data_IF_363233070210
#
_entry.id   IF_363233070210
#
_cell.length_a   1.000
_cell.length_b   1.000
_cell.length_c   1.000
_cell.angle_alpha   90.00
_cell.angle_beta   90.00
_cell.angle_gamma   90.00
#
_symmetry.space_group_name_H-M   'P 1'
#
loop_
_entity.id
_entity.type
_entity.pdbx_description
1 polymer ?
#
# COMPACT_ATOMS: atom_id res chain seq x y z
N UNK A 1 -4.90 14.88 -1.14
CA UNK A 1 -5.80 14.16 -0.49
C UNK A 1 -4.86 13.95 0.81
N UNK A 2 -5.37 14.12 2.17
CA UNK A 2 -4.34 13.67 3.44
C UNK A 2 -4.06 12.23 3.36
N UNK A 3 -2.48 12.46 3.68
CA UNK A 3 -1.96 11.12 3.99
C UNK A 3 -2.27 10.65 5.11
N UNK A 4 -2.65 9.40 4.82
CA UNK A 4 -2.62 8.17 6.13
C UNK A 4 -1.26 7.89 6.54
N UNK A 5 -1.48 8.46 8.47
CA UNK A 5 -0.08 7.60 8.98
C UNK A 5 0.37 6.47 8.62
N UNK A 6 1.53 5.97 8.57
CA UNK A 6 2.33 5.02 7.78
C UNK A 6 1.98 3.63 8.99
N UNK A 7 1.73 3.97 10.23
CA UNK A 7 1.54 3.09 11.18
C UNK A 7 -0.03 2.61 11.03
N UNK A 8 -0.74 3.47 11.13
CA UNK A 8 -2.50 2.73 10.25
C UNK A 8 -2.39 1.85 9.37
N UNK A 9 -1.63 2.44 8.33
CA UNK A 9 -1.99 1.29 7.39
C UNK A 9 -0.90 -0.50 7.76
N UNK A 10 -0.05 -0.20 8.29
CA UNK A 10 0.68 -1.55 8.69
C UNK A 10 -0.10 -1.91 9.75
N UNK A 11 -1.03 -1.30 10.63
CA UNK A 11 -1.74 -2.38 11.32
C UNK A 11 -3.05 -2.98 11.24
N UNK A 12 -3.62 -2.15 9.68
CA UNK A 12 -4.43 -3.36 9.03
C UNK A 12 -4.01 -4.15 8.25
N UNK A 13 -2.44 -3.95 7.52
CA UNK A 13 -1.81 -5.05 6.92
C UNK A 13 -1.30 -6.24 7.80
N UNK A 14 -0.89 -6.19 8.95
CA UNK A 14 -0.60 -7.15 10.07
C UNK A 14 -1.88 -8.06 10.01
N UNK A 15 -3.17 -7.47 10.48
CA UNK A 15 -4.26 -8.11 10.10
C UNK A 15 -4.48 -9.09 9.36
N UNK A 16 -4.30 -8.54 7.94
CA UNK A 16 -4.57 -9.31 6.81
C UNK A 16 -2.90 -10.68 6.75
N UNK A 17 -2.06 -10.05 7.01
CA UNK A 17 -1.21 -11.06 7.51
C UNK A 17 -1.25 -12.23 8.48
N UNK A 18 -1.93 -12.00 9.27
CA UNK A 18 -1.94 -12.61 10.51
C UNK A 18 -2.99 -13.80 9.96
N UNK A 19 -3.86 -13.63 8.94
CA UNK A 19 -5.05 -14.62 8.27
C UNK A 19 -4.13 -15.14 6.92
N UNK A 20 -3.10 -15.07 6.71
CA UNK A 20 -2.18 -15.77 6.13
C UNK A 20 -1.89 -15.18 4.38
N UNK A 21 -2.49 -13.98 4.38
CA UNK A 21 -2.08 -13.10 2.99
C UNK A 21 -0.26 -12.90 3.20
N UNK A 22 -0.56 -12.56 1.56
CA UNK A 22 0.90 -12.49 1.23
C UNK A 22 1.17 -11.27 0.33
N UNK A 23 0.50 -11.01 -0.35
CA UNK A 23 0.56 -10.03 -1.25
C UNK A 23 -0.38 -9.23 -1.39
N UNK A 24 -0.83 -7.75 -1.41
CA UNK A 24 -1.65 -6.96 -2.16
C UNK A 24 -1.17 -5.55 -3.48
N UNK A 25 -1.79 -5.85 -4.08
CA UNK A 25 -2.15 -4.65 -5.56
C UNK A 25 -2.77 -3.74 -5.03
N UNK A 26 -1.75 -2.75 -5.04
CA UNK A 26 -2.61 -1.43 -4.74
C UNK A 26 -2.82 -0.50 -6.37
N UNK A 27 -4.01 -0.16 -6.55
CA UNK A 27 -4.90 -0.03 -7.46
C UNK A 27 -4.50 1.03 -7.68
N UNK A 28 -3.45 2.18 -6.98
CA UNK A 28 -3.95 3.98 -6.78
C UNK A 28 -2.76 4.02 -8.31
N UNK A 29 -3.24 4.27 -9.45
CA UNK A 29 -2.27 4.30 -10.42
C UNK A 29 -1.82 5.60 -10.93
N UNK A 30 -2.46 6.65 -9.89
CA UNK A 30 -1.85 8.17 -10.75
C UNK A 30 -1.67 9.12 -9.54
N UNK A 31 -1.05 10.27 -9.63
CA UNK A 31 -0.85 11.16 -8.72
C UNK A 31 -2.16 11.72 -8.50
N UNK A 32 -3.07 11.80 -9.31
CA UNK A 32 -4.16 12.52 -9.70
C UNK A 32 -5.37 12.05 -8.59
N UNK A 33 -5.07 10.47 -7.86
CA UNK A 33 -5.78 9.98 -6.85
C UNK A 33 -4.83 9.47 -5.78
N UNK A 34 -3.27 10.27 -5.90
CA UNK A 34 -2.90 10.25 -4.84
C UNK A 34 -1.78 8.96 -4.30
N UNK A 35 -1.30 8.42 -5.44
CA UNK A 35 -0.44 7.52 -5.43
C UNK A 35 0.55 7.70 -5.00
N UNK A 36 1.26 7.03 -3.76
CA UNK A 36 2.57 7.16 -3.01
C UNK A 36 3.75 5.81 -3.39
N UNK A 37 4.57 5.78 -4.35
CA UNK A 37 5.48 4.63 -4.05
C UNK A 37 6.23 4.91 -3.25
N UNK A 38 6.51 5.42 -2.79
CA UNK A 38 7.90 5.87 -1.36
C UNK A 38 6.90 4.96 -0.36
N UNK A 39 5.56 5.83 0.26
CA UNK A 39 4.70 4.85 1.28
C UNK A 39 5.29 3.29 0.67
N UNK A 40 4.56 2.68 -0.46
CA UNK A 40 4.12 1.44 -0.59
C UNK A 40 5.49 0.59 -0.59
N UNK A 41 6.58 1.17 -1.02
CA UNK A 41 7.85 0.45 -0.75
C UNK A 41 8.02 0.61 0.91
N UNK A 42 8.02 1.44 1.72
CA UNK A 42 8.20 1.72 3.03
C UNK A 42 7.68 0.27 3.86
N UNK A 43 5.88 0.53 3.24
CA UNK A 43 5.34 -0.13 4.07
C UNK A 43 5.96 -1.76 3.42
N UNK A 44 6.22 -2.60 2.43
CA UNK A 44 6.37 -3.58 2.11
C UNK A 44 8.21 -3.68 2.59
N UNK A 45 8.61 -2.71 2.92
CA UNK A 45 10.27 -3.15 3.64
C UNK A 45 10.23 -3.64 5.49
N UNK A 46 8.84 -2.86 6.16
CA UNK A 46 8.57 -3.00 7.42
C UNK A 46 7.59 -4.24 7.91
N UNK A 47 7.15 -4.43 6.82
CA UNK A 47 5.91 -5.57 6.87
C UNK A 47 6.39 -7.00 6.62
N UNK A 48 7.20 -7.28 5.24
CA UNK A 48 7.56 -8.63 4.44
C UNK A 48 6.75 -8.67 3.55
N UNK A 49 5.55 -8.09 3.58
CA UNK A 49 4.24 -8.28 2.60
C UNK A 49 4.91 -7.84 1.21
N UNK A 50 4.25 -8.58 0.05
CA UNK A 50 4.87 -8.36 -1.18
C UNK A 50 3.67 -7.04 -1.67
N UNK A 51 3.86 -6.01 -2.01
CA UNK A 51 3.13 -5.02 -3.05
C UNK A 51 3.51 -4.66 -4.25
N UNK A 52 2.20 -5.00 -4.99
CA UNK A 52 2.14 -4.47 -6.63
C UNK A 52 1.59 -3.36 -6.54
N UNK A 53 2.45 -1.93 -7.19
CA UNK A 53 1.89 -0.75 -7.59
C UNK A 53 1.30 -0.85 -8.61
N UNK A 54 0.26 -0.18 -8.80
CA UNK A 54 -0.15 0.05 -10.15
C UNK A 54 0.45 1.44 -10.80
N UNK A 55 -0.02 1.76 -12.19
CA UNK A 55 0.21 2.66 -13.22
C UNK A 55 -1.26 2.79 -14.30
N UNK A 56 -1.31 4.25 -14.12
CA UNK A 56 -2.48 4.48 -15.06
C UNK A 56 -3.60 5.71 -14.30
N UNK A 57 -4.05 6.47 -15.85
CA UNK A 57 -4.89 7.59 -15.60
C UNK A 57 -6.09 6.82 -14.60
N UNK A 58 -6.95 7.29 -13.91
CA UNK A 58 -7.91 7.49 -13.38
C UNK A 58 -9.01 8.39 -13.82
N UNK A 59 -10.06 7.59 -13.71
CA UNK A 59 -11.29 8.28 -14.65
C UNK A 59 -12.62 9.03 -13.71
#
# INVERSE_FOLDING_TARGET
>A
MDRKPIEDVIFEINKFISLGGRTIVDATGSESIGRDAQALREVALKTGLNIVASSGPYL
#
